data_IF_397666323107
#
_entry.id   IF_397666323107
#
_cell.length_a   1.000
_cell.length_b   1.000
_cell.length_c   1.000
_cell.angle_alpha   90.00
_cell.angle_beta   90.00
_cell.angle_gamma   90.00
#
_symmetry.space_group_name_H-M   'P 1'
#
loop_
_entity.id
_entity.type
_entity.pdbx_description
1 polymer ?
#
# COMPACT_ATOMS: atom_id res chain seq x y z
N UNK A 1 0.76 -8.76 -18.85
CA UNK A 1 1.09 -7.74 -19.53
C UNK A 1 -0.71 -7.07 -19.66
N UNK A 2 -1.79 -7.93 -20.43
CA UNK A 2 -2.75 -7.26 -20.87
C UNK A 2 -3.88 -6.58 -19.90
N UNK A 3 -3.37 -6.93 -18.58
CA UNK A 3 -4.30 -6.15 -17.71
C UNK A 3 -3.87 -4.34 -17.60
N UNK A 4 -2.66 -4.29 -18.08
CA UNK A 4 -2.78 -2.67 -18.34
C UNK A 4 -3.67 -1.85 -19.16
N UNK A 5 -4.17 -2.73 -20.43
CA UNK A 5 -4.64 -2.12 -21.66
C UNK A 5 -6.25 -2.62 -20.85
N UNK A 6 -6.34 -3.57 -20.48
CA UNK A 6 -7.91 -3.24 -19.62
C UNK A 6 -7.97 -2.64 -18.69
N UNK A 7 -6.96 -2.15 -17.87
CA UNK A 7 -7.38 -0.98 -16.64
C UNK A 7 -7.54 0.13 -17.80
N UNK A 8 -6.60 0.87 -18.87
CA UNK A 8 -7.22 1.80 -19.40
C UNK A 8 -8.60 2.00 -20.33
N UNK A 9 -8.68 0.90 -20.51
CA UNK A 9 -10.47 0.34 -21.30
C UNK A 9 -11.16 0.60 -20.27
N UNK A 10 -10.87 0.03 -18.98
CA UNK A 10 -12.33 0.56 -17.89
C UNK A 10 -12.55 1.65 -17.63
N UNK A 11 -11.43 2.55 -17.44
CA UNK A 11 -11.36 4.06 -17.70
C UNK A 11 -10.11 4.55 -16.62
N UNK A 12 -9.65 3.41 -15.96
CA UNK A 12 -8.20 3.85 -14.87
C UNK A 12 -7.46 5.01 -15.92
N UNK A 13 -6.99 5.58 -15.00
CA UNK A 13 -5.96 6.67 -15.03
C UNK A 13 -4.92 6.19 -14.67
N UNK A 14 -4.31 5.07 -13.47
CA UNK A 14 -3.61 4.68 -12.95
C UNK A 14 -3.78 2.97 -12.68
N UNK A 15 -2.17 2.86 -12.14
CA UNK A 15 -2.16 1.10 -11.78
C UNK A 15 -1.43 1.02 -10.46
N UNK A 16 -1.45 -0.06 -9.96
CA UNK A 16 -0.89 -0.62 -8.36
C UNK A 16 -0.39 -2.20 -9.26
N UNK A 17 1.04 -2.68 -8.87
CA UNK A 17 1.29 -3.33 -9.54
C UNK A 17 2.28 -4.33 -7.94
N UNK A 18 1.63 -4.63 -7.15
CA UNK A 18 1.94 -4.86 -5.67
C UNK A 18 3.82 -5.85 -5.99
N UNK A 19 3.34 -6.60 -6.64
CA UNK A 19 4.65 -7.36 -7.08
C UNK A 19 5.13 -7.55 -8.50
N UNK A 20 6.06 -6.20 -8.73
CA UNK A 20 6.35 -6.28 -10.45
C UNK A 20 7.58 -7.28 -10.56
N UNK A 21 7.67 -8.16 -10.11
CA UNK A 21 9.48 -8.93 -9.26
C UNK A 21 9.59 -9.69 -10.70
N UNK A 22 8.38 -10.46 -11.11
CA UNK A 22 8.41 -11.53 -12.37
C UNK A 22 8.28 -11.31 -13.48
N UNK A 23 8.20 -10.05 -13.91
CA UNK A 23 8.80 -9.53 -15.65
C UNK A 23 9.49 -8.43 -15.22
N UNK A 24 10.37 -8.33 -16.26
CA UNK A 24 11.37 -7.62 -17.19
C UNK A 24 10.72 -5.94 -16.87
N UNK A 25 11.59 -5.08 -16.22
CA UNK A 25 10.96 -3.75 -16.01
C UNK A 25 10.62 -3.19 -17.27
N UNK A 26 11.65 -3.11 -18.38
CA UNK A 26 10.90 -2.55 -19.71
C UNK A 26 9.85 -2.85 -20.21
N UNK A 27 9.43 -4.21 -19.83
CA UNK A 27 7.94 -4.48 -20.44
C UNK A 27 6.47 -3.93 -19.48
N UNK A 28 6.93 -4.03 -18.71
CA UNK A 28 6.01 -3.45 -17.43
C UNK A 28 6.07 -1.41 -18.07
N UNK A 29 7.29 -1.05 -18.26
CA UNK A 29 7.20 -0.02 -18.24
C UNK A 29 6.85 0.57 -20.04
N UNK A 30 6.64 -0.41 -20.87
CA UNK A 30 5.93 0.07 -22.40
C UNK A 30 4.61 -0.32 -22.15
N UNK A 31 4.55 -1.22 -21.22
CA UNK A 31 2.72 -1.15 -21.07
C UNK A 31 2.03 -0.27 -20.33
N UNK A 32 2.75 0.30 -19.41
CA UNK A 32 2.39 1.82 -18.46
C UNK A 32 2.61 2.92 -19.83
N UNK A 33 3.50 2.86 -20.75
CA UNK A 33 3.22 4.15 -21.61
C UNK A 33 2.48 4.20 -22.78
N UNK A 34 2.65 2.83 -23.43
CA UNK A 34 1.56 2.26 -24.01
C UNK A 34 0.16 2.87 -23.99
N UNK A 35 -0.70 2.46 -22.61
CA UNK A 35 -1.52 2.59 -22.18
C UNK A 35 -2.00 4.05 -21.37
N UNK A 36 -1.04 5.00 -21.61
CA UNK A 36 -0.86 5.95 -20.76
C UNK A 36 -1.56 5.91 -19.40
N UNK A 37 -0.57 5.04 -18.36
CA UNK A 37 -1.15 4.32 -17.28
C UNK A 37 -0.18 5.31 -15.71
N UNK A 38 -0.47 6.19 -15.11
CA UNK A 38 0.23 6.32 -14.36
C UNK A 38 0.65 5.60 -13.14
N UNK A 39 2.03 4.96 -12.77
CA UNK A 39 2.30 3.82 -11.88
C UNK A 39 2.47 4.46 -10.40
N UNK A 40 1.08 4.24 -9.66
CA UNK A 40 1.41 4.45 -8.21
C UNK A 40 1.62 3.95 -7.39
N UNK A 41 1.80 2.32 -6.78
CA UNK A 41 2.21 2.12 -6.11
C UNK A 41 2.92 0.60 -6.16
N UNK A 42 3.82 0.02 -5.34
CA UNK A 42 4.62 -1.44 -5.61
C UNK A 42 4.96 -1.49 -4.13
N UNK A 43 5.05 -2.74 -3.85
CA UNK A 43 5.90 -3.34 -2.40
C UNK A 43 7.34 -3.80 -2.21
N UNK A 44 7.18 -3.04 -1.28
CA UNK A 44 8.90 -4.02 -0.91
C UNK A 44 8.45 -5.13 0.43
N UNK A 45 9.27 -5.95 0.28
CA UNK A 45 10.05 -6.73 -0.05
C UNK A 45 9.82 -7.06 -1.79
N UNK A 46 10.44 -7.79 -2.55
CA UNK A 46 9.99 -8.55 -3.66
C UNK A 46 9.56 -9.88 -2.71
N UNK A 47 8.14 -10.39 -3.12
CA UNK A 47 7.77 -11.74 -3.16
C UNK A 47 8.55 -12.76 -2.66
N UNK A 48 8.54 -13.62 -1.75
CA UNK A 48 9.75 -14.46 -1.19
C UNK A 48 9.18 -15.73 -1.69
N UNK A 49 9.99 -16.06 -2.70
CA UNK A 49 9.73 -17.31 -3.41
C UNK A 49 9.89 -18.75 -3.10
N UNK A 50 10.48 -18.57 -1.67
CA UNK A 50 10.41 -20.06 -1.00
C UNK A 50 9.54 -20.49 -0.06
N UNK A 51 8.46 -18.95 0.09
CA UNK A 51 7.13 -19.08 1.02
C UNK A 51 7.61 -18.27 1.92
N UNK A 52 6.63 -18.25 3.20
CA UNK A 52 6.86 -17.55 4.62
C UNK A 52 6.20 -15.75 4.35
N UNK A 53 6.33 -15.71 5.57
CA UNK A 53 5.66 -14.26 5.92
C UNK A 53 6.04 -12.36 4.90
N UNK A 54 5.26 -11.95 4.45
CA UNK A 54 5.73 -10.69 3.34
C UNK A 54 6.04 -9.76 4.49
N UNK A 55 7.68 -9.28 4.04
CA UNK A 55 8.05 -8.45 4.63
C UNK A 55 9.37 -8.25 5.73
N UNK A 56 10.42 -7.79 5.83
CA UNK A 56 11.39 -8.10 6.92
C UNK A 56 11.58 -7.16 7.97
N UNK A 57 11.25 -5.56 7.51
CA UNK A 57 11.69 -4.28 8.22
C UNK A 57 11.40 -4.30 9.18
N UNK A 58 10.27 -4.78 10.51
CA UNK A 58 10.30 -4.97 11.45
C UNK A 58 10.44 -6.44 12.36
N UNK A 59 11.25 -7.17 11.38
CA UNK A 59 11.73 -8.54 11.64
C UNK A 59 13.59 -7.61 12.37
N UNK A 60 13.85 -8.18 13.90
CA UNK A 60 14.89 -7.97 14.24
C UNK A 60 15.63 -8.92 14.14
N UNK A 61 16.98 -8.79 14.04
CA UNK A 61 18.18 -9.50 13.34
C UNK A 61 18.01 -10.26 11.67
N UNK A 62 16.94 -9.34 11.11
CA UNK A 62 17.24 -9.59 9.78
C UNK A 62 17.11 -7.84 8.70
N UNK A 63 17.60 -6.94 9.48
CA UNK A 63 17.85 -5.69 8.61
C UNK A 63 18.57 -6.19 7.16
N UNK A 64 19.92 -6.94 7.33
CA UNK A 64 20.73 -6.83 6.29
C UNK A 64 19.82 -7.67 5.21
N UNK A 65 19.21 -8.52 5.33
CA UNK A 65 17.63 -9.00 4.15
C UNK A 65 17.21 -7.68 3.90
N UNK A 66 16.60 -7.11 4.76
CA UNK A 66 15.51 -6.04 4.69
C UNK A 66 16.52 -4.85 3.57
N UNK A 67 17.15 -4.46 3.67
CA UNK A 67 18.39 -3.62 2.57
C UNK A 67 18.41 -4.30 1.82
N UNK A 68 19.06 -5.55 1.55
CA UNK A 68 19.07 -5.90 0.36
C UNK A 68 17.70 -5.74 -0.38
N UNK A 69 17.04 -6.24 0.12
CA UNK A 69 15.12 -6.58 -0.53
C UNK A 69 14.77 -5.33 -1.02
N UNK A 70 15.55 -3.64 -0.03
CA UNK A 70 15.00 -2.67 -0.38
C UNK A 70 15.91 -2.17 -1.63
N UNK A 71 17.18 -2.52 -1.85
CA UNK A 71 18.07 -2.15 -2.60
C UNK A 71 17.20 -2.79 -3.83
N UNK A 72 17.23 -3.48 -4.29
CA UNK A 72 16.17 -4.84 -5.09
C UNK A 72 15.40 -3.75 -5.72
N UNK A 73 14.39 -3.71 -4.58
CA UNK A 73 12.71 -2.81 -4.74
C UNK A 73 13.22 -1.77 -5.92
N UNK A 74 14.35 -0.03 -5.17
CA UNK A 74 15.16 0.94 -6.03
C UNK A 74 15.60 0.71 -7.03
N UNK A 75 16.04 -0.55 -7.77
CA UNK A 75 16.46 -0.71 -9.05
C UNK A 75 15.38 -0.72 -10.04
N UNK A 76 13.94 -1.64 -9.39
CA UNK A 76 13.03 -1.61 -10.20
C UNK A 76 12.26 -0.64 -10.37
N UNK A 77 12.13 0.64 -8.84
CA UNK A 77 11.66 1.77 -9.05
C UNK A 77 12.28 2.33 -9.83
N UNK A 78 13.51 2.80 -10.15
CA UNK A 78 14.54 3.67 -11.20
C UNK A 78 13.66 3.54 -12.49
N UNK A 79 13.32 2.26 -12.79
CA UNK A 79 13.29 2.11 -14.64
C UNK A 79 11.43 2.32 -14.43
N UNK A 80 10.20 1.76 -13.43
CA UNK A 80 8.94 1.81 -13.23
C UNK A 80 8.39 3.04 -12.63
N UNK A 81 9.28 3.97 -12.11
CA UNK A 81 9.03 4.94 -11.49
C UNK A 81 7.71 5.34 -10.97
N UNK A 82 7.31 4.04 -10.05
CA UNK A 82 6.32 4.11 -9.09
C UNK A 82 6.14 5.53 -8.06
N UNK A 83 4.88 6.18 -7.94
CA UNK A 83 4.78 7.59 -6.81
C UNK A 83 5.15 6.66 -5.70
N UNK A 84 4.65 5.63 -5.01
CA UNK A 84 5.31 5.16 -3.57
C UNK A 84 5.48 4.28 -3.67
N UNK A 85 6.70 3.59 -2.26
CA UNK A 85 6.87 2.17 -2.52
C UNK A 85 6.77 2.04 -1.14
N UNK A 86 5.44 0.99 -0.86
CA UNK A 86 5.05 0.44 0.43
C UNK A 86 6.30 -0.50 0.72
N UNK A 87 6.52 -0.06 1.91
CA UNK A 87 7.32 -1.20 2.95
C UNK A 87 6.45 -2.12 3.89
N UNK A 88 6.58 -2.96 3.11
CA UNK A 88 5.67 -4.18 4.37
C UNK A 88 6.17 -4.46 5.43
N UNK A 89 5.92 -4.54 7.22
CA UNK A 89 6.78 -4.78 8.16
C UNK A 89 6.72 -6.07 8.52
N UNK A 90 6.13 -6.70 7.73
CA UNK A 90 6.62 -8.29 8.12
C UNK A 90 5.64 -9.18 9.61
N UNK A 91 5.94 -10.53 9.83
CA UNK A 91 5.49 -10.93 10.88
C UNK A 91 6.55 -10.89 12.11
N UNK A 92 6.09 -9.84 13.04
CA UNK A 92 6.86 -10.11 14.60
C UNK A 92 6.41 -9.05 15.34
N UNK A 93 6.77 -9.31 16.80
CA UNK A 93 6.20 -8.74 17.94
C UNK A 93 7.20 -7.73 18.68
N UNK A 94 6.44 -7.20 19.19
CA UNK A 94 6.86 -6.94 20.31
C UNK A 94 7.84 -5.26 20.60
N UNK A 95 8.37 -5.09 21.73
CA UNK A 95 9.27 -3.90 21.51
C UNK A 95 10.64 -4.04 20.47
N UNK A 96 10.98 -4.46 20.38
CA UNK A 96 12.52 -5.12 19.79
C UNK A 96 12.21 -5.07 18.34
N UNK A 97 10.45 -5.38 17.69
CA UNK A 97 10.67 -5.37 16.57
C UNK A 97 9.93 -3.15 16.41
N UNK A 98 9.48 -3.03 16.93
CA UNK A 98 9.50 -1.39 16.86
C UNK A 98 10.29 -0.49 16.38
N UNK A 99 11.36 -1.18 17.18
CA UNK A 99 12.90 -0.32 16.98
C UNK A 99 13.31 -0.56 15.92
N UNK A 100 13.25 -2.53 15.59
CA UNK A 100 13.79 -2.69 14.48
C UNK A 100 12.97 -2.12 13.03
N UNK A 101 11.89 -2.13 13.03
CA UNK A 101 11.21 -1.11 12.10
C UNK A 101 11.41 0.43 11.97
N UNK A 102 11.65 0.93 13.09
CA UNK A 102 12.02 2.50 13.23
C UNK A 102 13.08 2.85 12.22
N UNK A 103 14.13 1.73 12.71
CA UNK A 103 15.90 1.55 12.29
C UNK A 103 15.99 1.50 10.99
N UNK A 104 15.28 0.16 10.33
CA UNK A 104 15.10 0.00 8.87
C UNK A 104 14.43 1.16 8.23
N UNK A 105 13.33 1.74 8.51
CA UNK A 105 12.58 2.93 7.94
C UNK A 105 13.40 4.34 7.76
N UNK A 106 14.23 4.54 8.70
CA UNK A 106 15.40 5.68 8.95
C UNK A 106 16.55 5.66 7.74
N UNK A 107 16.56 4.46 7.63
CA UNK A 107 18.14 3.64 6.83
C UNK A 107 17.11 3.63 5.26
N UNK A 108 15.80 3.70 5.55
CA UNK A 108 15.36 3.49 3.93
C UNK A 108 14.79 5.10 3.49
N UNK A 109 14.45 5.98 4.07
CA UNK A 109 14.48 7.24 4.18
C UNK A 109 15.67 7.84 3.66
N UNK A 110 16.90 7.58 4.40
CA UNK A 110 17.88 8.05 4.09
C UNK A 110 18.49 7.94 2.67
N UNK A 111 18.26 5.92 2.03
CA UNK A 111 18.58 5.90 1.38
C UNK A 111 17.51 6.07 -0.24
N UNK A 112 16.82 6.87 -0.20
CA UNK A 112 15.64 7.40 -1.25
C UNK A 112 15.25 8.45 -0.76
N UNK A 113 15.50 9.63 -0.81
CA UNK A 113 15.20 10.91 -0.40
C UNK A 113 14.52 11.20 -1.34
N UNK A 114 14.40 11.11 -2.64
CA UNK A 114 13.58 11.68 -3.27
C UNK A 114 12.01 10.75 -3.86
N UNK A 115 11.99 9.55 -2.83
CA UNK A 115 10.81 8.53 -3.22
C UNK A 115 10.21 8.71 -2.02
N UNK A 116 8.83 8.88 -2.17
CA UNK A 116 7.78 8.87 -1.70
C UNK A 116 7.86 6.87 -1.16
N UNK A 117 7.67 6.93 0.11
CA UNK A 117 7.51 5.70 1.14
C UNK A 117 6.16 5.83 1.92
N UNK A 118 5.72 4.41 2.12
CA UNK A 118 4.87 4.26 2.36
C UNK A 118 4.64 3.26 3.71
N UNK A 119 3.83 2.88 4.70
CA UNK A 119 3.23 1.98 5.80
C UNK A 119 2.61 1.63 5.77
N UNK A 120 1.66 0.42 5.78
CA UNK A 120 0.17 0.27 6.11
C UNK A 120 -0.48 -0.33 7.33
N UNK A 121 -0.96 -0.14 8.14
CA UNK A 121 -1.72 -1.32 9.47
C UNK A 121 -2.44 -1.59 8.54
N UNK A 122 -1.83 -2.98 8.76
CA UNK A 122 -2.89 -4.58 8.12
C UNK A 122 -3.39 -5.24 8.98
N UNK A 123 -4.67 -5.86 8.94
CA UNK A 123 -5.31 -6.24 9.83
C UNK A 123 -5.14 -8.12 9.90
N UNK A 124 -4.99 -8.56 11.36
CA UNK A 124 -4.36 -9.69 11.56
C UNK A 124 -5.42 -10.85 10.80
N UNK A 125 -6.76 -10.83 10.83
CA UNK A 125 -7.56 -11.38 10.13
C UNK A 125 -7.15 -11.93 9.27
N UNK A 126 -6.41 -10.96 8.34
CA UNK A 126 -5.76 -11.51 7.02
C UNK A 126 -4.80 -11.43 6.80
N UNK A 127 -3.75 -11.17 7.86
CA UNK A 127 -2.04 -11.31 7.55
C UNK A 127 -1.90 -11.53 9.16
N UNK A 128 -2.56 -12.87 9.80
CA UNK A 128 -1.90 -13.06 10.82
C UNK A 128 -0.21 -13.33 11.47
N UNK A 129 -0.18 -12.37 12.99
CA UNK A 129 1.45 -11.76 13.36
C UNK A 129 2.46 -10.66 12.58
N UNK A 130 1.33 -9.97 11.64
CA UNK A 130 1.81 -8.69 10.94
C UNK A 130 2.00 -7.73 12.35
N UNK A 131 3.42 -7.10 11.88
CA UNK A 131 3.54 -6.30 12.98
C UNK A 131 2.77 -5.04 13.00
N UNK A 132 2.57 -4.41 12.24
CA UNK A 132 1.62 -2.67 12.02
C UNK A 132 0.72 -3.14 11.57
N UNK A 133 -0.23 -3.70 12.81
CA UNK A 133 -1.72 -4.17 12.78
C UNK A 133 -2.69 -3.07 13.28
N UNK A 134 -2.12 -1.89 13.34
CA UNK A 134 -2.71 -0.87 14.45
C UNK A 134 -2.69 0.63 14.17
N UNK A 135 -3.26 1.89 13.98
CA UNK A 135 -3.20 2.98 13.55
C UNK A 135 -2.23 3.82 14.41
N UNK A 136 -2.52 3.25 16.37
CA UNK A 136 -1.28 4.06 17.15
C UNK A 136 -0.14 3.89 17.43
N UNK A 137 0.43 2.07 16.90
CA UNK A 137 1.62 1.59 15.98
C UNK A 137 2.23 2.51 15.08
N UNK A 138 1.21 2.80 13.68
CA UNK A 138 1.69 3.70 12.81
C UNK A 138 2.14 4.86 12.85
N UNK A 139 1.22 5.79 13.64
CA UNK A 139 1.56 6.97 14.11
C UNK A 139 2.45 7.17 14.98
N UNK A 140 3.68 6.44 15.96
CA UNK A 140 4.51 6.45 16.64
C UNK A 140 5.55 6.25 16.21
N UNK A 141 5.48 4.96 15.33
CA UNK A 141 6.51 4.65 13.87
C UNK A 141 6.80 5.93 12.74
N UNK A 142 5.49 6.49 12.36
CA UNK A 142 5.97 7.84 11.41
C UNK A 142 6.92 8.83 12.47
N UNK A 143 6.14 9.40 13.58
CA UNK A 143 6.37 9.98 14.66
C UNK A 143 8.28 10.20 14.99
N UNK A 144 8.44 8.96 15.29
CA UNK A 144 10.04 8.47 15.82
C UNK A 144 10.77 8.49 14.39
N UNK A 145 10.22 8.36 13.10
CA UNK A 145 11.10 8.58 12.26
C UNK A 145 11.38 9.88 11.40
N UNK A 146 9.93 10.88 11.80
CA UNK A 146 10.09 11.60 11.20
C UNK A 146 10.55 12.58 10.05
N UNK A 147 10.22 11.53 9.34
CA UNK A 147 10.81 11.75 7.89
C UNK A 147 9.69 12.07 6.68
N UNK A 148 9.99 13.39 5.82
CA UNK A 148 8.75 13.85 4.73
C UNK A 148 8.66 12.87 3.63
N UNK A 149 9.19 12.26 3.68
CA UNK A 149 9.36 11.14 2.39
C UNK A 149 8.75 9.54 2.69
N UNK A 150 8.22 9.80 3.99
CA UNK A 150 7.58 8.57 4.87
C UNK A 150 6.04 8.53 4.97
N UNK A 151 5.09 8.44 4.83
CA UNK A 151 3.91 8.24 5.17
C UNK A 151 2.84 7.11 5.34
N UNK A 152 1.79 7.56 5.65
CA UNK A 152 0.79 6.52 5.65
C UNK A 152 -0.10 5.74 3.94
N UNK A 153 -0.22 4.57 4.13
CA UNK A 153 -0.95 4.35 3.55
C UNK A 153 -2.09 3.46 3.93
N UNK A 154 -3.53 4.46 3.97
CA UNK A 154 -4.77 4.27 4.57
C UNK A 154 -5.60 3.48 3.33
N UNK A 155 -5.41 1.69 4.12
CA UNK A 155 -6.53 1.18 3.40
C UNK A 155 -8.02 1.04 4.24
N UNK A 156 -8.96 1.76 3.57
CA UNK A 156 -10.15 1.90 4.28
C UNK A 156 -10.60 0.72 4.41
N UNK A 157 -10.68 -0.46 3.89
CA UNK A 157 -11.08 -2.05 4.55
C UNK A 157 -10.40 -2.39 5.49
N UNK A 158 -8.49 -2.26 5.10
CA UNK A 158 -8.07 -2.83 7.00
C UNK A 158 -8.50 -1.71 8.12
N UNK A 159 -9.03 -0.50 7.87
CA UNK A 159 -9.26 0.35 8.66
C UNK A 159 -10.66 0.31 9.37
N UNK A 160 -11.26 -0.34 8.47
CA UNK A 160 -12.38 -1.31 9.06
C UNK A 160 -12.62 -2.41 9.85
N UNK A 161 -11.49 -3.35 8.92
CA UNK A 161 -11.48 -4.71 10.07
C UNK A 161 -10.95 -4.63 11.00
N UNK A 162 -9.82 -3.10 11.05
CA UNK A 162 -9.04 -3.30 12.63
C UNK A 162 -9.82 -2.01 13.40
N UNK A 163 -10.70 -1.52 13.38
CA UNK A 163 -11.54 0.32 13.64
C UNK A 163 -12.74 -0.38 13.99
N UNK A 164 -14.09 -0.95 12.97
CA UNK A 164 -15.04 -0.58 12.64
C UNK A 164 -15.43 0.22 12.46
N UNK A 165 -14.49 1.41 12.39
CA UNK A 165 -14.78 2.95 11.82
C UNK A 165 -13.99 3.19 11.12
N UNK A 166 -14.41 3.76 9.77
CA UNK A 166 -13.41 4.10 8.31
C UNK A 166 -12.86 5.80 8.70
N UNK A 167 -14.11 6.34 9.08
CA UNK A 167 -14.58 7.75 9.14
C UNK A 167 -13.44 8.46 10.25
N UNK A 168 -13.68 7.71 11.59
CA UNK A 168 -13.64 8.26 12.16
C UNK A 168 -11.59 7.83 12.46
N UNK A 169 -11.11 6.54 11.39
CA UNK A 169 -9.71 6.55 11.95
C UNK A 169 -9.09 7.45 10.68
N UNK A 170 -9.54 7.76 9.51
CA UNK A 170 -9.21 9.00 8.50
C UNK A 170 -9.39 10.29 9.23
N UNK A 171 -10.58 10.65 10.04
CA UNK A 171 -10.44 11.49 11.22
C UNK A 171 -9.08 12.39 11.56
N UNK A 172 -8.48 10.76 12.44
CA UNK A 172 -7.51 10.95 13.52
C UNK A 172 -6.28 11.04 12.72
N UNK A 173 -5.98 10.10 11.66
CA UNK A 173 -4.84 9.45 11.09
C UNK A 173 -4.48 10.20 9.17
N UNK A 174 -5.85 10.50 8.16
CA UNK A 174 -6.05 10.95 7.01
C UNK A 174 -4.81 11.84 6.91
N UNK A 175 -4.61 12.58 7.77
CA UNK A 175 -3.34 13.74 7.48
C UNK A 175 -1.86 13.29 6.76
N UNK A 176 -1.79 12.04 7.55
CA UNK A 176 -0.50 11.69 7.57
C UNK A 176 -0.95 10.73 6.43
N UNK A 177 -1.62 10.50 5.79
CA UNK A 177 -1.96 9.83 3.98
C UNK A 177 -1.69 10.27 2.96
N UNK A 178 -0.20 9.19 2.16
CA UNK A 178 -0.12 9.80 1.08
C UNK A 178 -0.72 9.32 -0.25
N UNK A 179 -1.40 8.14 0.52
CA UNK A 179 -2.02 7.47 -0.61
C UNK A 179 -3.16 6.25 0.09
N UNK A 180 -4.58 6.31 -0.58
CA UNK A 180 -5.74 5.46 0.17
C UNK A 180 -5.71 4.25 -1.16
N UNK A 181 -6.36 3.09 -0.15
CA UNK A 181 -6.92 2.18 -0.59
C UNK A 181 -8.24 1.89 -0.33
N UNK A 182 -9.49 0.98 -1.09
CA UNK A 182 -10.44 1.11 -0.79
C UNK A 182 -11.10 -0.71 -1.35
N UNK A 183 -11.63 -1.37 -0.69
CA UNK A 183 -12.45 -2.37 -1.08
C UNK A 183 -13.61 -2.81 -0.13
N UNK A 184 -14.53 -3.77 -0.91
CA UNK A 184 -15.86 -3.89 -0.19
C UNK A 184 -15.75 -4.86 1.54
N UNK A 185 -16.37 -4.61 2.44
CA UNK A 185 -16.50 -5.49 3.26
C UNK A 185 -17.71 -6.18 3.64
N UNK A 186 -18.02 -7.39 3.53
CA UNK A 186 -17.51 -8.24 3.54
C UNK A 186 -16.88 -8.81 2.82
N UNK A 187 -15.82 -9.54 2.62
CA UNK A 187 -15.14 -10.38 1.45
C UNK A 187 -14.21 -9.72 0.67
N UNK A 188 -13.65 -8.10 0.99
CA UNK A 188 -12.67 -7.74 0.46
C UNK A 188 -13.33 -7.82 -1.15
N UNK A 189 -14.39 -7.58 -1.97
CA UNK A 189 -15.18 -7.72 -3.23
C UNK A 189 -15.04 -6.15 -3.33
N UNK A 190 -15.92 -5.77 -4.50
CA UNK A 190 -16.26 -4.22 -4.70
C UNK A 190 -16.61 -3.75 -4.35
N UNK A 191 -16.09 -2.17 -3.80
CA UNK A 191 -16.16 -1.44 -2.33
C UNK A 191 -17.37 -0.78 -2.12
N UNK A 192 -18.18 -0.98 -3.27
CA UNK A 192 -20.14 -0.74 -2.81
C UNK A 192 -20.83 -1.80 -2.59
N UNK A 193 -21.58 -1.52 -1.87
CA UNK A 193 -23.03 -2.15 -0.94
C UNK A 193 -22.61 -3.28 0.17
N UNK A 194 -21.63 -3.35 1.08
CA UNK A 194 -20.80 -3.21 1.90
C UNK A 194 -21.27 -2.99 3.48
N UNK A 195 -20.51 -3.04 3.56
CA UNK A 195 -20.70 -2.02 5.27
C UNK A 195 -20.00 -0.89 5.80
N UNK A 196 -18.84 -0.76 4.66
CA UNK A 196 -18.31 0.90 4.61
C UNK A 196 -19.16 1.38 3.60
N UNK A 197 -19.27 2.65 4.40
CA UNK A 197 -20.16 4.29 3.53
C UNK A 197 -18.65 4.84 2.80
N UNK A 198 -18.61 4.63 1.99
CA UNK A 198 -17.77 4.90 0.71
C UNK A 198 -18.26 6.14 0.17
N UNK A 199 -19.47 6.44 0.36
CA UNK A 199 -20.24 7.92 -0.09
C UNK A 199 -20.02 8.91 0.51
N UNK A 200 -19.74 8.89 2.04
CA UNK A 200 -19.41 9.18 2.89
C UNK A 200 -17.85 9.66 3.17
N UNK A 201 -17.08 8.53 3.02
CA UNK A 201 -16.00 8.68 3.36
C UNK A 201 -15.05 9.23 1.61
N UNK A 202 -15.46 9.54 0.70
CA UNK A 202 -15.50 10.24 -0.51
C UNK A 202 -15.61 11.95 -0.28
N UNK A 203 -16.70 11.66 0.36
CA UNK A 203 -17.28 13.47 0.75
C UNK A 203 -16.14 13.72 1.55
N UNK A 204 -15.57 12.84 2.54
CA UNK A 204 -14.66 13.52 3.84
C UNK A 204 -13.48 13.73 3.17
N UNK A 205 -12.90 12.81 1.97
CA UNK A 205 -11.51 13.10 1.45
C UNK A 205 -12.03 14.12 0.56
N UNK A 206 -12.80 14.66 0.22
CA UNK A 206 -12.80 15.83 -0.90
C UNK A 206 -12.89 17.21 0.11
N UNK A 207 -13.68 17.39 1.39
CA UNK A 207 -14.01 18.24 2.10
C UNK A 207 -12.51 18.64 2.37
N UNK A 208 -11.65 17.70 3.37
CA UNK A 208 -10.57 18.51 3.66
C UNK A 208 -9.17 17.91 2.07
N UNK A 209 -9.88 18.35 1.33
CA UNK A 209 -8.61 18.58 0.17
C UNK A 209 -7.54 17.10 -0.16
N UNK A 210 -7.90 15.86 -0.26
CA UNK A 210 -6.66 14.98 -0.29
C UNK A 210 -6.68 15.02 -2.29
N UNK A 211 -5.70 14.81 -2.52
CA UNK A 211 -5.26 15.14 -3.72
C UNK A 211 -4.29 13.97 -4.52
N UNK A 212 -4.53 13.19 -3.49
CA UNK A 212 -3.77 11.40 -3.64
C UNK A 212 -4.28 10.92 -4.74
N UNK A 213 -3.92 9.35 -4.76
CA UNK A 213 -4.74 8.22 -5.77
C UNK A 213 -5.63 7.60 -4.46
N UNK A 214 -6.91 7.28 -4.77
CA UNK A 214 -7.57 6.49 -4.86
C UNK A 214 -7.84 4.73 -5.25
N UNK A 215 -6.99 3.97 -4.55
CA UNK A 215 -6.99 3.00 -5.42
C UNK A 215 -7.63 1.75 -4.81
N UNK A 216 -8.75 0.83 -6.19
CA UNK A 216 -8.98 -0.22 -5.72
C UNK A 216 -8.88 -1.36 -5.54
N UNK A 217 -8.66 -2.50 -4.35
CA UNK A 217 -7.71 -3.22 -4.06
C UNK A 217 -8.51 -4.26 -3.44
N UNK A 218 -9.00 -4.62 -4.84
CA UNK A 218 -10.09 -5.64 -4.19
C UNK A 218 -10.14 -7.09 -5.18
N UNK A 219 -10.90 -8.85 -4.66
CA UNK A 219 -11.24 -9.47 -5.52
C UNK A 219 -12.30 -9.32 -6.26
N UNK A 220 -12.60 -8.90 -7.00
CA UNK A 220 -13.81 -9.35 -8.13
C UNK A 220 -14.94 -10.40 -7.51
N UNK A 221 -15.95 -10.15 -7.34
CA UNK A 221 -16.79 -11.55 -7.31
C UNK A 221 -16.92 -11.86 -8.64
N UNK A 222 -17.43 -11.71 -9.93
CA UNK A 222 -16.86 -12.19 -10.86
C UNK A 222 -16.33 -11.73 -11.86
N UNK A 223 -16.62 -11.39 -13.23
CA UNK A 223 -15.55 -10.40 -14.20
C UNK A 223 -15.74 -8.96 -13.57
N UNK A 224 -13.94 -8.40 -13.39
CA UNK A 224 -13.79 -7.04 -12.72
C UNK A 224 -14.61 -5.88 -14.03
N UNK A 225 -14.55 -6.47 -15.80
CA UNK A 225 -15.37 -5.51 -15.86
C UNK A 225 -16.68 -5.13 -15.77
N UNK A 226 -17.50 -6.23 -15.04
CA UNK A 226 -18.81 -6.30 -14.93
C UNK A 226 -19.49 -5.68 -13.06
N UNK A 227 -17.82 -5.69 -12.75
CA UNK A 227 -17.85 -5.49 -11.30
C UNK A 227 -17.78 -3.66 -11.14
N UNK A 228 -17.62 -2.90 -12.41
CA UNK A 228 -16.89 -1.54 -12.10
C UNK A 228 -18.23 -0.63 -12.30
N UNK A 229 -19.37 -1.03 -12.16
CA UNK A 229 -20.66 0.38 -11.75
C UNK A 229 -20.06 1.44 -10.50
N UNK A 230 -19.45 0.91 -9.45
CA UNK A 230 -19.16 1.90 -8.52
C UNK A 230 -17.91 3.36 -9.25
N UNK A 231 -17.59 3.01 -10.28
CA UNK A 231 -16.71 4.13 -10.94
C UNK A 231 -17.95 5.20 -11.23
N UNK A 232 -19.08 4.92 -11.79
CA UNK A 232 -20.21 6.41 -12.31
C UNK A 232 -20.82 6.82 -11.31
#
# INVERSE_FOLDING_TARGET
>A
MERFRAAKEAGFDAVEVLFPYDHPTQDIRDQLVWNDLAFVLMNCPPPNATGGPQGFAAAPGLQDRFHRDFDRTLRFAQVLKPRHIHIMAGAAEGPEAEAAFVENLRWAVARAPKQSLTIEPINRADMPGYFLADYATAARVLDAVASPNLALQFDAYHAHRITGDVLGSWAAHGRRAAHVQIAGFPGRNEPFGGEIDYPAFFAMLDAEGYEGWVSAEYAPKGATTAGLDWMR
#
